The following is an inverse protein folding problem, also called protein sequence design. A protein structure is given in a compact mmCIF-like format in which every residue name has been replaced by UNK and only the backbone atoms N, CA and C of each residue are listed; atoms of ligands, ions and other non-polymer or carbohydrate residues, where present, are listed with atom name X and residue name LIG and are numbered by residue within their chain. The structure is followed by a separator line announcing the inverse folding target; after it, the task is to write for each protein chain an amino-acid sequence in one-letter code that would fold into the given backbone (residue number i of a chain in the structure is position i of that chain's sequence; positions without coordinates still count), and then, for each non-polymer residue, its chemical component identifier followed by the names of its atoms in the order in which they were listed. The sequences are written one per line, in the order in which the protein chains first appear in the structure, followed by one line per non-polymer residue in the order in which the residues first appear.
data_IF_781822241617
#
_entry.id   IF_781822241617
#
_cell.length_a   1.000
_cell.length_b   1.000
_cell.length_c   1.000
_cell.angle_alpha   90.00
_cell.angle_beta   90.00
_cell.angle_gamma   90.00
#
_symmetry.space_group_name_H-M   'P 1'
#
loop_
_entity.id
_entity.type
_entity.pdbx_description
1 polymer ?
#
# COMPACT_ATOMS: atom_id res chain seq x y z
N UNK A 1 18.40 -6.24 6.63
CA UNK A 1 17.19 -4.89 5.94
C UNK A 1 18.28 -4.39 4.64
N UNK A 2 19.54 -3.68 4.83
CA UNK A 2 20.38 -3.15 3.71
C UNK A 2 20.45 -3.91 2.47
N UNK A 3 20.64 -5.17 2.58
CA UNK A 3 20.75 -5.88 1.24
C UNK A 3 19.76 -5.66 0.76
N UNK A 4 18.48 -6.16 0.86
CA UNK A 4 17.45 -6.89 0.60
C UNK A 4 17.09 -5.67 -0.62
N UNK A 5 17.11 -4.15 0.35
CA UNK A 5 16.47 -2.71 -0.05
C UNK A 5 17.42 -2.49 -1.42
N UNK A 6 18.85 -2.90 -1.08
CA UNK A 6 19.25 -2.40 -2.50
C UNK A 6 19.94 -3.53 -3.60
N UNK A 7 19.13 -4.64 -3.48
CA UNK A 7 19.08 -5.47 -4.30
C UNK A 7 17.87 -5.61 -5.11
N UNK A 8 16.36 -4.28 -4.60
CA UNK A 8 14.96 -5.00 -5.05
C UNK A 8 14.18 -5.39 -5.16
N UNK A 9 14.37 -6.27 -3.46
CA UNK A 9 13.84 -7.21 -3.31
C UNK A 9 12.22 -6.95 -2.37
N UNK A 10 12.54 -6.22 -1.53
CA UNK A 10 11.54 -5.04 -0.57
C UNK A 10 11.85 -3.70 -0.71
N UNK A 11 11.16 -2.55 0.06
CA UNK A 11 11.59 -1.60 0.13
C UNK A 11 11.02 -0.99 1.09
N UNK A 12 11.57 0.24 1.84
CA UNK A 12 10.64 0.96 2.62
C UNK A 12 9.97 1.51 2.75
N UNK A 13 8.93 1.33 3.55
CA UNK A 13 7.87 2.32 3.38
C UNK A 13 7.61 3.69 4.77
N UNK A 14 7.71 4.59 4.50
CA UNK A 14 7.75 5.55 5.74
C UNK A 14 6.69 5.86 5.95
N UNK A 15 6.80 6.01 7.92
CA UNK A 15 5.53 6.82 8.48
C UNK A 15 5.15 8.38 7.44
N UNK A 16 4.21 8.71 7.77
CA UNK A 16 3.75 10.13 7.03
C UNK A 16 3.98 10.93 8.57
N UNK A 17 4.88 12.35 8.90
CA UNK A 17 5.07 12.33 9.82
C UNK A 17 4.37 13.88 9.76
N UNK A 18 2.85 14.56 9.92
CA UNK A 18 2.52 15.64 10.09
C UNK A 18 2.72 16.43 11.38
N UNK A 19 3.05 15.82 12.64
CA UNK A 19 3.82 16.39 13.69
C UNK A 19 4.26 15.45 14.31
N UNK A 20 5.39 15.33 15.28
CA UNK A 20 6.27 14.81 15.96
C UNK A 20 5.20 13.88 17.10
N UNK A 21 4.25 15.22 17.58
CA UNK A 21 3.24 14.12 18.29
C UNK A 21 2.38 13.06 18.15
N UNK A 22 1.86 13.02 16.73
CA UNK A 22 0.80 12.34 16.18
C UNK A 22 0.89 10.79 16.32
N UNK A 23 2.39 10.57 15.72
CA UNK A 23 2.70 9.38 15.36
C UNK A 23 2.57 8.61 15.96
N UNK A 24 1.68 7.06 16.21
CA UNK A 24 2.30 5.94 16.62
C UNK A 24 3.19 5.16 16.39
N UNK A 25 3.94 4.85 15.21
CA UNK A 25 4.83 4.15 14.70
C UNK A 25 5.87 5.13 14.34
N UNK A 26 7.10 5.66 14.64
CA UNK A 26 8.15 5.57 13.70
C UNK A 26 9.15 4.71 12.96
N UNK A 27 8.69 3.54 13.60
CA UNK A 27 8.72 2.72 12.69
C UNK A 27 8.26 2.39 11.19
N UNK A 28 9.59 2.29 10.40
CA UNK A 28 9.05 1.93 8.48
C UNK A 28 8.21 0.36 8.55
N UNK A 29 7.57 0.51 7.46
CA UNK A 29 6.78 -0.98 6.98
C UNK A 29 7.82 -1.22 5.87
N UNK A 30 7.90 -2.35 5.60
CA UNK A 30 8.91 -3.00 4.46
C UNK A 30 7.48 -3.73 3.53
N UNK A 31 7.29 -3.45 2.11
CA UNK A 31 6.88 -4.22 1.24
C UNK A 31 8.13 -4.84 0.16
N UNK A 32 7.14 -5.77 -0.64
CA UNK A 32 8.14 -6.51 -1.74
C UNK A 32 7.72 -6.42 -3.02
N UNK A 33 8.65 -5.81 -3.53
CA UNK A 33 8.33 -5.04 -5.16
C UNK A 33 7.75 -6.18 -5.96
N UNK A 34 7.56 -7.89 -5.46
CA UNK A 34 7.10 -8.74 -6.08
C UNK A 34 6.31 -9.79 -4.96
N UNK A 35 5.07 -9.79 -4.97
CA UNK A 35 4.79 -10.61 -4.11
C UNK A 35 4.59 -11.92 -4.63
N UNK A 36 5.04 -12.44 -5.75
CA UNK A 36 5.27 -13.88 -6.43
C UNK A 36 6.21 -14.33 -5.46
N UNK A 37 7.44 -13.63 -5.38
CA UNK A 37 8.77 -13.59 -4.95
C UNK A 37 8.64 -13.92 -3.41
N UNK A 38 7.69 -12.82 -2.74
CA UNK A 38 7.59 -13.01 -1.01
C UNK A 38 6.69 -14.25 -1.43
N UNK A 39 6.15 -14.55 -1.65
CA UNK A 39 5.07 -16.06 -1.71
C UNK A 39 6.38 -17.57 -2.38
N UNK A 40 6.81 -17.50 -3.15
CA UNK A 40 8.26 -18.19 -3.75
C UNK A 40 9.00 -18.07 -2.21
N UNK A 41 9.56 -17.40 -1.67
CA UNK A 41 10.52 -17.14 -0.57
C UNK A 41 9.79 -18.08 0.86
N UNK A 42 8.74 -17.97 1.06
CA UNK A 42 8.07 -18.91 2.23
C UNK A 42 7.12 -20.07 1.57
N UNK A 43 7.73 -20.90 0.24
CA UNK A 43 6.92 -21.62 -0.37
C UNK A 43 5.34 -21.95 0.03
N UNK A 44 4.43 -20.79 -0.29
CA UNK A 44 3.37 -20.57 -0.42
C UNK A 44 3.15 -20.04 -2.25
N UNK A 45 2.28 -21.08 -2.27
CA UNK A 45 1.89 -21.24 -3.92
C UNK A 45 0.28 -21.13 -4.12
N UNK A 46 -0.22 -21.38 -2.89
CA UNK A 46 -1.77 -21.84 -2.89
C UNK A 46 -2.51 -20.57 -3.58
N UNK A 47 -3.16 -21.04 -4.48
CA UNK A 47 -3.97 -20.26 -5.39
C UNK A 47 -4.67 -19.15 -4.19
N UNK A 48 -4.96 -18.01 -4.35
CA UNK A 48 -5.80 -17.26 -3.55
C UNK A 48 -6.87 -17.84 -2.72
N UNK A 49 -7.39 -18.57 -3.65
CA UNK A 49 -8.96 -18.93 -3.16
C UNK A 49 -8.67 -19.24 -2.13
N UNK A 50 -7.89 -20.36 -2.07
CA UNK A 50 -7.39 -21.03 -0.90
C UNK A 50 -6.43 -20.69 0.80
N UNK A 51 -6.60 -19.46 0.13
CA UNK A 51 -5.92 -18.82 1.01
C UNK A 51 -6.62 -18.03 2.41
N UNK A 52 -6.33 -18.00 3.36
CA UNK A 52 -7.06 -17.09 4.61
C UNK A 52 -7.22 -15.79 3.34
N UNK A 53 -8.55 -15.11 4.14
CA UNK A 53 -8.83 -13.74 3.29
C UNK A 53 -8.15 -12.75 4.58
N UNK A 54 -7.56 -12.98 5.63
CA UNK A 54 -6.53 -11.81 6.34
C UNK A 54 -5.32 -11.83 5.35
N UNK A 55 -4.62 -12.56 5.06
CA UNK A 55 -3.18 -12.68 4.11
C UNK A 55 -3.58 -12.36 2.95
N UNK A 56 -4.59 -12.66 2.11
CA UNK A 56 -5.09 -12.22 0.63
C UNK A 56 -4.92 -10.40 0.77
N UNK A 57 -5.14 -9.79 2.04
CA UNK A 57 -5.70 -8.49 2.12
C UNK A 57 -4.26 -8.29 2.18
N UNK A 58 -3.47 -8.37 2.95
CA UNK A 58 -2.34 -8.03 3.41
C UNK A 58 -1.39 -8.26 1.80
N UNK A 59 -1.45 -9.13 1.24
CA UNK A 59 -0.95 -9.80 -0.16
C UNK A 59 -1.05 -8.05 -0.93
N UNK A 60 -3.14 -7.97 -1.06
CA UNK A 60 -3.28 -7.15 -1.88
C UNK A 60 -2.67 -5.54 -1.51
N UNK A 61 -2.51 -5.30 -0.37
CA UNK A 61 -2.02 -4.38 0.07
C UNK A 61 -0.17 -4.00 -0.80
N UNK A 62 0.52 -5.23 -0.56
CA UNK A 62 1.48 -4.92 -1.12
C UNK A 62 1.72 -4.95 -2.51
N UNK A 63 1.05 -5.66 -3.21
CA UNK A 63 0.50 -5.55 -4.54
C UNK A 63 0.11 -4.57 -4.79
N UNK A 64 -0.50 -3.59 -4.35
CA UNK A 64 -1.22 -2.30 -4.53
C UNK A 64 -0.11 -1.17 -4.69
N UNK A 65 0.33 -1.13 -3.26
CA UNK A 65 1.33 0.01 -2.91
C UNK A 65 2.95 -0.33 -3.94
N UNK A 66 3.23 -1.55 -4.22
CA UNK A 66 4.18 -2.06 -5.27
C UNK A 66 3.89 -1.33 -6.64
N UNK A 67 2.63 -1.77 -6.94
CA UNK A 67 2.56 -0.59 -8.51
C UNK A 67 2.05 0.24 -8.58
N UNK A 68 1.44 0.91 -7.08
CA UNK A 68 1.05 2.61 -7.40
C UNK A 68 2.72 3.45 -7.25
N UNK A 69 4.12 2.08 -6.64
CA UNK A 69 5.05 3.10 -6.38
C UNK A 69 6.00 2.99 -8.10
N UNK A 70 5.81 1.78 -8.78
CA UNK A 70 6.23 1.59 -10.02
C UNK A 70 5.69 2.95 -11.06
N UNK A 71 3.77 2.74 -10.86
CA UNK A 71 3.88 3.71 -11.85
C UNK A 71 4.16 4.98 -12.07
N UNK A 72 4.09 5.76 -10.27
CA UNK A 72 5.06 7.02 -10.21
C UNK A 72 6.35 7.10 -10.59
N UNK A 73 6.90 6.00 -11.04
CA UNK A 73 8.47 6.06 -11.02
C UNK A 73 8.04 6.33 -12.88
N UNK A 74 7.52 5.09 -12.90
CA UNK A 74 7.69 5.25 -14.83
C UNK A 74 6.55 6.88 -15.54
N UNK A 75 6.23 7.03 -14.66
CA UNK A 75 4.99 8.86 -15.18
C UNK A 75 6.20 9.77 -14.52
N UNK A 76 7.11 9.51 -14.08
CA UNK A 76 8.26 10.72 -13.39
C UNK A 76 7.13 11.59 -12.74
N UNK A 77 6.33 11.02 -11.87
CA UNK A 77 5.68 11.83 -11.01
C UNK A 77 6.69 11.50 -9.94
N UNK A 78 6.66 13.03 -9.36
CA UNK A 78 7.72 13.85 -8.36
C UNK A 78 6.42 13.07 -6.93
N UNK A 79 6.22 12.41 -6.48
CA UNK A 79 5.55 12.35 -5.21
C UNK A 79 6.06 10.94 -4.40
N UNK A 80 6.11 12.00 -2.91
CA UNK A 80 6.43 10.41 -2.28
C UNK A 80 5.61 9.77 -1.59
N UNK A 81 5.86 8.16 -1.42
CA UNK A 81 4.82 7.88 -0.46
C UNK A 81 4.81 7.56 0.98
N UNK A 82 4.22 7.48 1.41
CA UNK A 82 4.20 7.18 3.03
C UNK A 82 3.04 6.20 3.41
N UNK A 83 2.82 5.68 4.45
CA UNK A 83 1.48 5.43 5.20
C UNK A 83 1.10 6.39 6.48
N UNK A 84 0.28 6.20 7.09
CA UNK A 84 -0.21 6.72 8.70
C UNK A 84 -0.93 5.54 9.43
N UNK A 85 -0.56 6.12 10.93
CA UNK A 85 -1.20 5.74 11.85
C UNK A 85 -1.05 6.56 12.82
N UNK A 86 -1.92 6.89 14.09
CA UNK A 86 -2.09 8.04 14.73
C UNK A 86 -2.54 6.90 16.43
N UNK A 87 -2.21 7.32 17.45
CA UNK A 87 -2.22 7.03 18.73
C UNK A 87 -4.38 6.63 19.27
N UNK A 88 -5.27 7.60 18.44
CA UNK A 88 -6.42 7.32 18.23
C UNK A 88 -7.02 5.88 17.28
N UNK A 89 -5.83 5.38 16.52
CA UNK A 89 -6.06 4.01 15.95
C UNK A 89 -6.54 4.48 14.07
N UNK A 90 -6.73 5.83 14.16
CA UNK A 90 -7.00 5.93 12.65
C UNK A 90 -5.28 5.63 11.61
N UNK A 91 -6.22 5.53 10.88
CA UNK A 91 -5.36 4.66 9.60
C UNK A 91 -5.40 5.40 8.02
N UNK A 92 -4.14 5.59 7.56
CA UNK A 92 -4.11 5.38 6.02
C UNK A 92 -3.05 4.39 5.54
N UNK A 93 -3.69 3.42 4.43
CA UNK A 93 -2.48 2.69 4.10
C UNK A 93 -1.82 3.54 3.43
N UNK A 94 -1.87 4.43 2.21
CA UNK A 94 -0.85 4.92 1.17
C UNK A 94 -1.81 6.57 1.19
N UNK A 95 -0.71 7.11 1.51
CA UNK A 95 -0.18 8.75 1.09
C UNK A 95 0.15 8.98 0.36
N UNK A 96 -0.08 9.70 -0.84
CA UNK A 96 0.78 10.38 -1.61
C UNK A 96 0.72 12.15 -1.34
N UNK A 97 1.84 12.48 -1.54
CA UNK A 97 2.53 13.52 -1.24
C UNK A 97 3.42 14.34 -2.54
N UNK A 98 2.20 15.17 -3.41
CA UNK A 98 3.69 15.85 -4.54
C UNK A 98 4.08 16.84 -4.13
N UNK A 99 4.79 17.17 -4.71
CA UNK A 99 5.65 18.34 -4.90
C UNK A 99 5.11 19.76 -4.41
N UNK A 100 4.31 20.09 -4.62
CA UNK A 100 3.20 21.08 -4.43
C UNK A 100 2.18 21.14 -2.77
N UNK A 101 2.82 19.75 -2.37
CA UNK A 101 2.69 19.77 -1.42
C UNK A 101 0.94 19.13 -1.16
N UNK A 102 0.16 18.99 -1.88
CA UNK A 102 -0.75 17.90 -2.07
C UNK A 102 -0.87 16.88 -1.60
N UNK A 103 -1.95 16.22 -1.14
CA UNK A 103 -1.41 15.23 0.17
C UNK A 103 -2.89 14.36 -0.08
N UNK A 104 -2.67 13.38 -1.09
CA UNK A 104 -3.46 12.09 -1.42
C UNK A 104 -3.82 11.09 -0.32
N UNK A 105 -4.52 10.69 0.30
CA UNK A 105 -4.73 9.29 1.19
C UNK A 105 -5.48 8.13 0.18
N UNK A 106 -5.14 7.05 0.75
CA UNK A 106 -5.86 5.97 -0.01
C UNK A 106 -5.87 4.72 1.18
N UNK A 107 -6.91 4.30 0.63
CA UNK A 107 -7.58 2.79 1.62
C UNK A 107 -7.25 1.37 0.79
N UNK A 108 -6.99 0.76 1.30
CA UNK A 108 -6.94 -0.50 0.17
C UNK A 108 -7.45 -1.57 0.89
N UNK A 109 -8.46 -2.06 -0.22
CA UNK A 109 -9.36 -3.29 0.41
C UNK A 109 -9.70 -4.23 -0.92
N UNK A 110 -8.84 -5.40 -0.15
CA UNK A 110 -9.29 -6.59 -1.29
C UNK A 110 -11.14 -6.98 -1.37
N UNK A 111 -11.62 -7.00 -0.25
CA UNK A 111 -13.22 -7.24 -0.28
C UNK A 111 -13.52 -6.30 -0.65
N UNK A 112 -14.65 -5.96 -1.64
CA UNK A 112 -15.31 -5.12 -1.91
C UNK A 112 -16.23 -4.38 -0.96
N UNK A 113 -17.15 -5.32 -0.39
CA UNK A 113 -18.10 -5.53 1.06
C UNK A 113 -17.42 -4.57 2.37
N UNK A 114 -16.39 -4.37 2.23
CA UNK A 114 -15.78 -4.19 4.03
C UNK A 114 -15.90 -2.72 4.11
N UNK A 115 -16.46 -2.54 5.08
CA UNK A 115 -16.46 -0.87 5.51
C UNK A 115 -15.28 -0.35 5.25
N UNK A 116 -15.37 0.89 4.98
CA UNK A 116 -14.08 2.08 4.93
C UNK A 116 -14.60 2.85 5.41
N UNK A 117 -13.50 3.41 6.71
CA UNK A 117 -13.29 4.15 7.72
C UNK A 117 -12.79 5.36 7.36
N UNK A 118 -13.59 6.65 6.84
CA UNK A 118 -12.87 7.86 6.40
C UNK A 118 -12.18 8.49 7.32
N UNK A 119 -10.78 8.59 7.43
CA UNK A 119 -10.28 9.18 8.31
C UNK A 119 -10.77 10.51 8.51
N UNK A 120 -10.07 11.32 9.79
CA UNK A 120 -10.06 12.78 9.98
C UNK A 120 -9.26 13.74 8.65
N UNK A 121 -9.36 14.51 8.09
CA UNK A 121 -8.67 15.20 7.51
C UNK A 121 -7.53 15.53 8.43
N UNK A 122 -6.10 15.12 7.73
CA UNK A 122 -4.68 15.53 7.80
C UNK A 122 -4.50 16.40 7.61
N UNK A 123 -4.93 16.91 6.85
CA UNK A 123 -4.40 18.30 5.91
C UNK A 123 -5.22 18.75 5.41
N UNK A 124 -5.09 20.49 5.73
CA UNK A 124 -6.21 21.17 4.36
C UNK A 124 -6.42 20.69 2.88
N UNK A 125 -5.32 20.70 2.43
CA UNK A 125 -5.31 19.56 0.96
C UNK A 125 -4.97 18.40 1.22
N UNK A 126 -6.14 17.93 2.20
CA UNK A 126 -5.96 16.00 1.86
C UNK A 126 -7.41 15.45 1.18
N UNK A 127 -7.49 15.09 0.43
CA UNK A 127 -7.59 14.18 -0.38
C UNK A 127 -7.65 12.34 -0.50
N UNK A 128 -8.83 11.77 -0.19
CA UNK A 128 -9.34 10.42 0.43
C UNK A 128 -10.04 9.74 -0.84
N UNK A 129 -9.44 8.52 -1.15
CA UNK A 129 -9.96 7.41 -2.25
C UNK A 129 -9.81 6.08 -1.14
N UNK A 130 -10.56 5.17 -2.05
CA UNK A 130 -10.50 3.66 -1.69
C UNK A 130 -10.95 3.08 -2.46
N UNK A 131 -9.65 1.94 -2.82
CA UNK A 131 -9.67 0.77 -3.98
C UNK A 131 -10.19 -0.91 -3.17
N UNK A 132 -10.47 -1.17 -4.57
CA UNK A 132 -10.84 -2.58 -4.31
C UNK A 132 -10.23 -3.01 -6.14
N UNK A 133 -10.55 -4.71 -5.48
CA UNK A 133 -10.46 -5.58 -6.87
C UNK A 133 -10.95 -5.08 -8.27
N UNK A 134 -11.92 -4.50 -8.00
CA UNK A 134 -13.71 -4.31 -9.20
C UNK A 134 -13.52 -2.70 -9.78
N UNK A 135 -12.40 -1.86 -9.21
CA UNK A 135 -12.73 -0.47 -9.75
C UNK A 135 -12.16 -1.06 -10.93
N UNK A 136 -13.01 -0.04 -12.10
CA UNK A 136 -12.88 -0.64 -13.66
C UNK A 136 -11.61 -1.00 -14.19
N UNK A 137 -10.50 -0.14 -13.52
CA UNK A 137 -8.60 0.32 -14.06
C UNK A 137 -8.20 -0.90 -13.29
N UNK A 138 -8.90 -1.40 -12.26
CA UNK A 138 -7.93 -2.80 -11.64
C UNK A 138 -7.99 -3.87 -12.06
N UNK A 139 -9.23 -4.23 -12.98
CA UNK A 139 -9.40 -5.60 -13.26
C UNK A 139 -7.75 -6.70 -14.17
N UNK A 140 -6.82 -5.59 -14.74
CA UNK A 140 -5.48 -5.65 -14.89
C UNK A 140 -4.46 -6.18 -13.94
N UNK A 141 -4.55 -5.39 -12.38
CA UNK A 141 -4.56 -5.92 -11.49
C UNK A 141 -4.41 -6.99 -10.54
N UNK A 142 -6.06 -7.61 -10.59
CA UNK A 142 -6.33 -8.40 -10.27
C UNK A 142 -6.26 -9.61 -10.88
N UNK A 143 -6.14 -9.85 -12.10
CA UNK A 143 -5.32 -10.37 -13.14
C UNK A 143 -4.17 -10.74 -13.07
N UNK A 144 -2.90 -9.66 -12.59
CA UNK A 144 -1.79 -10.07 -12.35
C UNK A 144 -1.73 -10.51 -11.02
N UNK A 145 -2.06 -10.34 -10.37
CA UNK A 145 -2.47 -10.91 -8.85
C UNK A 145 -2.53 -12.11 -8.96
N UNK A 146 -3.22 -13.09 -9.33
CA UNK A 146 -3.84 -14.57 -10.21
C UNK A 146 -2.61 -15.55 -10.59
N UNK A 147 -1.69 -14.61 -11.71
CA UNK A 147 -0.34 -14.93 -12.51
C UNK A 147 0.64 -14.87 -11.84
N UNK A 148 1.02 -14.20 -10.94
CA UNK A 148 2.05 -14.31 -9.68
C UNK A 148 1.52 -14.93 -8.50
N UNK A 149 0.68 -16.42 -8.47
CA UNK A 149 0.87 -17.07 -7.61
C UNK A 149 1.08 -18.35 -7.70
#
# INVERSE_FOLDING_TARGET
MDLLDKTYVIFQFKPFKESLRNVISEKSKYYFYDVGIKNALIADLREIEKSDPKEVGLLFENFFISEHLKKCRYTKQASTLYFYKDYEQRKVDLIEKDVEGNIKGFEIKFNPTEKVKIPKKLTPNFTFKWYTPTTSSNLLLLNALKYYN
#
